data_IF_111556898998
#
_entry.id   IF_111556898998
#
_cell.length_a   1.000
_cell.length_b   1.000
_cell.length_c   1.000
_cell.angle_alpha   90.00
_cell.angle_beta   90.00
_cell.angle_gamma   90.00
#
_symmetry.space_group_name_H-M   'P 1'
#
loop_
_entity.id
_entity.type
_entity.pdbx_description
1 polymer ?
#
# COMPACT_ATOMS: atom_id res chain seq x y z
N UNK A 1 12.64 6.82 -7.54
CA UNK A 1 12.48 7.60 -8.51
C UNK A 1 10.70 7.41 -8.70
N UNK A 2 9.86 6.39 -8.96
CA UNK A 2 8.60 6.66 -8.62
C UNK A 2 7.81 7.26 -7.57
N UNK A 3 8.45 7.11 -6.39
CA UNK A 3 8.14 7.00 -5.12
C UNK A 3 8.20 8.55 -4.75
N UNK A 4 9.21 9.43 -5.07
CA UNK A 4 9.92 10.79 -5.65
C UNK A 4 8.52 11.31 -6.02
N UNK A 5 8.42 10.95 -7.48
CA UNK A 5 7.45 11.61 -8.12
C UNK A 5 6.02 11.78 -7.79
N UNK A 6 5.49 10.68 -6.99
CA UNK A 6 4.21 10.57 -6.40
C UNK A 6 3.97 11.52 -5.37
N UNK A 7 5.24 11.72 -4.16
CA UNK A 7 5.59 12.74 -3.22
C UNK A 7 5.27 14.07 -3.78
N UNK A 8 6.02 14.54 -5.02
CA UNK A 8 6.07 16.05 -5.46
C UNK A 8 4.74 16.17 -6.48
N UNK A 9 3.99 15.30 -6.55
CA UNK A 9 1.76 15.26 -6.86
C UNK A 9 2.21 15.09 -8.34
N UNK A 10 2.46 13.94 -8.82
CA UNK A 10 2.74 13.69 -10.45
C UNK A 10 2.61 12.08 -10.01
N UNK A 11 1.43 11.90 -10.02
CA UNK A 11 0.84 10.14 -9.63
C UNK A 11 0.64 9.61 -11.16
N UNK A 12 0.42 10.76 -12.08
CA UNK A 12 0.35 9.94 -13.53
C UNK A 12 1.74 9.51 -14.06
N UNK A 13 2.91 10.33 -14.13
CA UNK A 13 4.34 10.11 -14.47
C UNK A 13 5.04 8.46 -13.57
N UNK A 14 4.19 8.56 -12.37
CA UNK A 14 4.53 7.93 -11.24
C UNK A 14 4.03 6.62 -11.84
N UNK A 15 3.14 6.34 -12.30
CA UNK A 15 2.32 5.12 -12.84
C UNK A 15 2.90 5.12 -13.56
N UNK A 16 3.22 5.62 -15.14
CA UNK A 16 3.69 5.11 -16.31
C UNK A 16 5.43 4.49 -15.91
N UNK A 17 5.79 5.04 -15.28
CA UNK A 17 7.45 4.43 -14.32
C UNK A 17 6.97 3.03 -13.55
N UNK A 18 5.87 3.22 -12.97
CA UNK A 18 5.89 1.72 -12.36
C UNK A 18 5.52 0.66 -13.16
N UNK A 19 4.43 0.91 -14.52
CA UNK A 19 4.29 -0.15 -15.48
C UNK A 19 5.32 -0.50 -16.09
N UNK A 20 6.20 0.05 -16.70
CA UNK A 20 7.48 -0.10 -17.31
C UNK A 20 8.51 -1.49 -16.37
N UNK A 21 8.02 -0.99 -15.22
CA UNK A 21 8.75 -1.78 -14.58
C UNK A 21 8.11 -2.78 -13.76
N UNK A 22 6.99 -3.14 -13.85
CA UNK A 22 6.20 -4.36 -13.71
C UNK A 22 6.58 -5.42 -13.40
N UNK A 23 6.87 -5.97 -14.72
CA UNK A 23 7.08 -6.81 -15.59
C UNK A 23 8.35 -7.55 -14.83
N UNK A 24 9.08 -7.10 -14.60
CA UNK A 24 10.58 -7.11 -13.57
C UNK A 24 10.78 -7.39 -12.46
N UNK A 25 9.89 -6.70 -11.84
CA UNK A 25 9.82 -6.82 -10.41
C UNK A 25 9.16 -8.38 -10.13
N UNK A 26 7.84 -8.29 -11.17
CA UNK A 26 6.88 -9.45 -10.38
C UNK A 26 7.12 -10.96 -10.89
N UNK A 27 8.88 -10.91 -12.23
CA UNK A 27 8.90 -12.08 -12.01
C UNK A 27 10.25 -11.61 -11.03
N UNK A 28 11.14 -11.13 -10.79
CA UNK A 28 12.49 -11.42 -10.28
C UNK A 28 12.65 -10.51 -9.18
N UNK A 29 11.85 -10.01 -8.90
CA UNK A 29 11.63 -8.87 -6.84
C UNK A 29 10.90 -9.80 -6.05
N UNK A 30 11.46 -9.55 -4.72
CA UNK A 30 11.64 -10.16 -3.37
C UNK A 30 9.54 -9.67 -3.55
N UNK A 31 9.12 -10.45 -2.09
CA UNK A 31 8.00 -10.15 -1.93
C UNK A 31 7.70 -8.43 -1.12
N UNK A 32 9.15 -7.78 -0.95
CA UNK A 32 9.20 -6.77 -0.22
C UNK A 32 8.99 -6.23 -0.92
N UNK A 33 9.91 -5.71 -2.76
CA UNK A 33 9.49 -4.93 -3.86
C UNK A 33 8.23 -5.20 -4.32
N UNK A 34 7.56 -6.48 -4.50
CA UNK A 34 6.14 -6.42 -5.53
C UNK A 34 5.14 -6.18 -4.32
N UNK A 35 5.52 -6.11 -2.87
CA UNK A 35 4.23 -5.29 -2.07
C UNK A 35 4.33 -3.93 -2.36
N UNK A 36 6.21 -3.53 -2.25
CA UNK A 36 5.96 -1.88 -3.07
C UNK A 36 5.37 -1.51 -4.14
N UNK A 37 5.48 -2.02 -4.93
CA UNK A 37 5.14 -1.56 -6.56
C UNK A 37 3.37 -1.92 -6.53
N UNK A 38 2.79 -3.03 -5.68
CA UNK A 38 1.52 -2.81 -5.28
C UNK A 38 0.87 -1.23 -4.63
N UNK A 39 1.23 -1.19 -3.50
CA UNK A 39 1.21 -0.41 -2.94
C UNK A 39 1.46 0.83 -3.28
N UNK A 40 2.39 1.58 -4.54
CA UNK A 40 2.50 2.56 -5.47
C UNK A 40 1.51 2.86 -6.32
N UNK A 41 1.37 1.75 -6.86
CA UNK A 41 0.12 1.61 -7.77
C UNK A 41 -1.55 1.88 -7.39
N UNK A 42 -1.05 1.14 -6.31
CA UNK A 42 -2.35 1.78 -5.66
C UNK A 42 -2.98 3.25 -5.60
N UNK A 43 -1.87 4.27 -4.73
CA UNK A 43 -1.64 5.33 -4.36
C UNK A 43 -1.60 5.87 -5.29
N UNK A 44 -0.92 5.82 -6.78
CA UNK A 44 -0.97 6.30 -7.94
C UNK A 44 -2.26 6.45 -9.01
N UNK A 45 -2.41 4.99 -8.70
CA UNK A 45 -4.36 4.73 -9.72
C UNK A 45 -5.49 6.20 -8.89
N UNK A 46 -5.39 5.44 -7.62
CA UNK A 46 -6.03 6.23 -6.63
C UNK A 46 -5.72 8.14 -7.09
N UNK A 47 -4.76 8.59 -7.08
CA UNK A 47 -4.46 9.67 -7.24
C UNK A 47 -4.82 10.47 -8.43
N UNK A 48 -4.79 9.38 -9.66
CA UNK A 48 -4.37 10.11 -10.91
C UNK A 48 -6.28 9.77 -11.43
N UNK A 49 -7.14 8.87 -10.88
CA UNK A 49 -8.18 8.63 -11.51
C UNK A 49 -9.17 8.84 -10.73
N UNK A 50 -9.24 9.09 -9.06
CA UNK A 50 -10.14 9.60 -8.28
C UNK A 50 -10.92 8.14 -8.05
N UNK A 51 -12.46 8.18 -8.06
CA UNK A 51 -12.99 6.99 -7.62
C UNK A 51 -13.24 6.70 -9.02
N UNK A 52 -12.74 6.79 -10.75
CA UNK A 52 -12.80 5.43 -11.65
C UNK A 52 -11.52 4.56 -11.51
N UNK A 53 -10.35 4.61 -10.76
CA UNK A 53 -9.54 3.81 -10.07
C UNK A 53 -9.52 2.97 -8.80
N UNK A 54 -10.70 3.50 -8.10
CA UNK A 54 -10.91 3.33 -6.76
C UNK A 54 -10.93 1.48 -6.51
N UNK A 55 -11.30 0.80 -7.17
CA UNK A 55 -11.61 -0.74 -6.95
C UNK A 55 -10.25 -1.19 -7.64
N UNK A 56 -9.21 -0.52 -8.69
CA UNK A 56 -8.60 -1.07 -8.40
C UNK A 56 -7.39 -0.72 -7.48
N UNK A 57 -7.36 0.04 -6.88
CA UNK A 57 -6.47 1.05 -5.90
C UNK A 57 -7.11 -0.04 -4.78
N UNK A 58 -8.12 -0.46 -4.48
CA UNK A 58 -8.35 -1.23 -3.21
C UNK A 58 -7.61 -2.66 -3.52
N UNK A 59 -7.94 -3.45 -4.45
CA UNK A 59 -7.38 -4.21 -4.86
C UNK A 59 -5.57 -4.60 -5.03
N UNK A 60 -5.07 -3.46 -5.27
CA UNK A 60 -3.55 -3.66 -4.92
C UNK A 60 -3.42 -3.23 -3.80
N UNK A 61 -3.73 -2.08 -3.12
CA UNK A 61 -3.50 -2.10 -1.34
C UNK A 61 -4.12 -3.53 -0.66
N UNK A 62 -4.66 -4.23 -1.43
CA UNK A 62 -5.30 -5.65 -0.48
C UNK A 62 -3.41 -6.45 -0.98
N UNK A 63 -3.41 -6.67 -2.01
CA UNK A 63 -2.10 -7.48 -2.57
C UNK A 63 -0.43 -7.05 -1.85
N UNK A 64 -0.59 -5.71 -2.10
CA UNK A 64 0.64 -5.12 -1.19
C UNK A 64 0.70 -5.71 0.41
N UNK A 65 -0.85 -5.60 0.83
CA UNK A 65 -1.01 -5.76 2.65
C UNK A 65 -0.53 -7.64 2.74
N UNK A 66 -1.06 -8.62 1.41
CA UNK A 66 -0.53 -9.56 1.57
C UNK A 66 0.75 -9.98 1.56
N UNK A 67 1.39 -9.53 0.63
CA UNK A 67 3.17 -9.80 0.45
C UNK A 67 3.66 -8.90 1.51
N UNK A 68 3.34 -8.38 2.23
CA UNK A 68 4.60 -7.86 3.62
C UNK A 68 3.65 -8.33 4.86
N UNK A 69 2.55 -9.26 4.85
CA UNK A 69 2.24 -9.97 5.75
C UNK A 69 2.83 -11.45 5.74
N UNK A 70 3.35 -11.78 4.60
CA UNK A 70 3.98 -13.11 4.21
C UNK A 70 5.18 -12.80 4.57
N UNK A 71 6.27 -11.79 4.41
CA UNK A 71 7.32 -11.88 4.92
C UNK A 71 6.93 -10.74 6.54
N UNK A 72 6.28 -10.61 7.12
CA UNK A 72 6.39 -10.35 8.80
C UNK A 72 6.50 -8.83 8.58
N UNK A 73 6.54 -7.79 7.40
CA UNK A 73 7.09 -6.84 7.01
C UNK A 73 6.10 -5.25 8.03
N UNK A 74 6.55 -5.17 9.31
CA UNK A 74 5.56 -4.78 9.85
C UNK A 74 5.13 -3.50 9.60
N UNK A 75 6.84 -2.52 8.95
CA UNK A 75 6.32 -1.48 8.40
C UNK A 75 5.42 -1.43 7.25
N UNK A 76 5.45 -2.12 6.31
CA UNK A 76 4.81 -2.46 4.66
C UNK A 76 3.25 -2.17 5.59
N UNK A 77 2.92 -3.67 6.41
CA UNK A 77 1.99 -3.91 6.87
C UNK A 77 0.75 -2.72 7.01
N UNK A 78 1.80 -2.14 8.01
CA UNK A 78 0.82 -0.54 8.88
C UNK A 78 0.68 0.15 7.69
N UNK A 79 1.68 0.44 6.87
CA UNK A 79 1.30 1.21 5.24
C UNK A 79 0.52 1.12 4.59
N UNK A 80 0.36 -0.14 4.54
CA UNK A 80 -0.90 -0.84 3.53
C UNK A 80 -2.01 -1.14 4.28
N UNK A 81 -2.57 -1.08 5.14
CA UNK A 81 -3.16 -1.20 5.83
C UNK A 81 -4.24 -0.17 5.82
N UNK A 82 -2.89 0.68 6.43
CA UNK A 82 -3.74 2.48 6.26
C UNK A 82 -4.26 2.77 5.17
N UNK A 83 -3.55 2.42 4.22
CA UNK A 83 -3.97 2.84 2.29
C UNK A 83 -5.39 2.31 2.29
N UNK A 84 -5.10 0.83 2.53
CA UNK A 84 -6.31 0.32 2.23
C UNK A 84 -7.42 0.33 3.12
N UNK A 85 -7.61 1.12 4.52
CA UNK A 85 -8.55 1.09 4.97
C UNK A 85 -9.16 2.77 4.55
N UNK A 86 -8.17 3.67 3.98
CA UNK A 86 -8.91 4.94 3.59
C UNK A 86 -9.48 4.91 2.05
N UNK A 87 -9.04 3.47 0.96
CA UNK A 87 -9.62 3.27 -0.02
C UNK A 87 -10.72 2.77 0.15
N UNK A 88 -10.90 1.85 1.43
CA UNK A 88 -12.09 1.45 1.73
C UNK A 88 -13.18 2.58 1.73
N UNK A 89 -12.71 3.21 2.43
CA UNK A 89 -13.75 4.52 3.25
C UNK A 89 -14.58 4.84 1.95
N UNK A 90 -13.34 5.49 1.34
CA UNK A 90 -13.65 5.99 -0.16
C UNK A 90 -14.76 5.66 -1.06
N UNK A 91 -14.54 4.15 -0.72
CA UNK A 91 -15.48 3.05 -1.91
C UNK A 91 -16.33 2.62 -0.86
N UNK A 92 -17.03 3.31 0.25
CA UNK A 92 -18.00 2.90 1.14
C UNK A 92 -18.11 1.15 1.60
N UNK A 93 -16.96 0.38 1.77
CA UNK A 93 -16.64 -0.74 1.50
C UNK A 93 -16.11 -0.65 3.12
N UNK A 94 -17.38 -0.48 4.23
CA UNK A 94 -16.97 -0.48 5.86
C UNK A 94 -16.65 -1.64 6.16
N UNK A 95 -17.13 -2.68 5.71
CA UNK A 95 -16.68 -4.03 7.15
C UNK A 95 -15.12 -4.43 6.60
N UNK A 96 -14.39 -3.91 5.28
CA UNK A 96 -13.00 -4.21 4.77
C UNK A 96 -12.55 -2.56 5.48
N UNK A 97 -12.72 -1.61 5.63
CA UNK A 97 -12.58 -0.61 6.01
C UNK A 97 -12.41 -0.89 7.52
N UNK A 98 -13.30 -1.24 8.10
CA UNK A 98 -13.15 -1.60 9.63
C UNK A 98 -11.58 -2.67 9.67
N UNK A 99 -11.94 -3.91 9.14
CA UNK A 99 -10.97 -5.13 9.20
C UNK A 99 -9.49 -3.94 9.07
N UNK A 100 -9.09 -3.56 7.77
CA UNK A 100 -8.22 -3.00 7.49
C UNK A 100 -7.37 -2.07 8.88
N UNK A 101 -8.29 -0.97 9.23
CA UNK A 101 -8.16 -0.13 10.54
C UNK A 101 -7.63 -1.00 11.51
N UNK A 102 -8.15 -2.27 12.39
CA UNK A 102 -7.66 -3.12 13.19
C UNK A 102 -6.85 -3.86 12.74
N UNK A 103 -5.92 -3.58 11.84
CA UNK A 103 -4.69 -4.59 11.16
C UNK A 103 -3.33 -3.28 11.53
N UNK A 104 -4.24 -1.92 11.23
CA UNK A 104 -2.95 -1.19 11.45
C UNK A 104 -2.94 -0.98 12.56
N UNK A 105 -3.92 -0.47 13.54
CA UNK A 105 -4.12 -0.32 15.07
C UNK A 105 -3.13 -1.54 15.71
N UNK A 106 -3.16 -2.68 15.33
CA UNK A 106 -2.80 -3.82 16.31
C UNK A 106 -1.04 -3.54 15.84
N UNK A 107 -0.59 -3.60 14.43
CA UNK A 107 0.46 -3.05 13.79
C UNK A 107 1.63 -2.07 14.75
N UNK A 108 0.73 -0.78 14.36
CA UNK A 108 1.65 0.17 14.97
C UNK A 108 1.58 0.28 16.48
N UNK A 109 0.56 -0.17 17.39
CA UNK A 109 0.43 -0.65 18.82
C UNK A 109 2.02 -1.72 18.79
N UNK A 110 2.08 -2.65 18.12
CA UNK A 110 3.48 -3.27 18.53
C UNK A 110 4.77 -2.84 18.23
N UNK A 111 4.66 -1.62 17.36
CA UNK A 111 5.78 -1.12 17.05
C UNK A 111 6.51 0.20 17.58
N UNK A 112 4.90 0.13 18.18
CA UNK A 112 5.55 1.57 19.66
C UNK A 112 5.92 0.86 20.90
N UNK A 113 5.35 -0.37 21.24
CA UNK A 113 5.68 -1.55 22.34
C UNK A 113 7.16 -1.28 21.98
N UNK A 114 7.93 -1.85 20.58
CA UNK A 114 8.88 -1.93 20.65
C UNK A 114 10.37 -0.66 20.92
N UNK A 115 9.79 0.40 20.28
CA UNK A 115 10.66 1.88 20.70
C UNK A 115 10.62 2.24 22.16
N UNK A 116 9.88 1.71 22.76
CA UNK A 116 9.58 2.26 24.51
C UNK A 116 10.52 0.86 24.89
N UNK A 117 10.81 -0.51 24.24
CA UNK A 117 11.89 -1.93 25.24
C UNK A 117 13.25 -1.34 25.00
N UNK A 118 13.46 -0.82 23.39
CA UNK A 118 14.73 -0.53 23.09
C UNK A 118 15.77 0.89 23.64
N UNK A 119 14.91 1.44 24.57
CA UNK A 119 15.93 2.50 25.63
C UNK A 119 16.11 2.07 26.91
#
# INVERSE_FOLDING_TARGET
MAGVQFEVGLPGHACTLLEEVVTVVLSQGGLVDVGQLYLLLAKCRFKSEGHGGLESAVHLASSALKCYETVESKRGIRESAYWLALLCDKAGMEERRNEAARTFRRVDEQMAEKLLYEL
#
